data_IF_537815073562
#
_entry.id   IF_537815073562
#
_cell.length_a   1.000
_cell.length_b   1.000
_cell.length_c   1.000
_cell.angle_alpha   90.00
_cell.angle_beta   90.00
_cell.angle_gamma   90.00
#
_symmetry.space_group_name_H-M   'P 1'
#
loop_
_entity.id
_entity.type
_entity.pdbx_description
1 polymer ?
#
# COMPACT_ATOMS: atom_id res chain seq x y z
N UNK A 1 14.29 33.38 -55.31
CA UNK A 1 14.25 34.20 -53.85
C UNK A 1 12.57 33.56 -52.87
N UNK A 2 12.26 33.20 -52.71
CA UNK A 2 12.44 32.28 -51.19
C UNK A 2 12.53 31.03 -51.03
N UNK A 3 13.19 30.91 -49.98
CA UNK A 3 13.45 29.61 -49.22
C UNK A 3 12.57 28.72 -48.53
N UNK A 4 12.45 27.55 -48.82
CA UNK A 4 11.75 26.72 -47.60
C UNK A 4 12.64 26.41 -46.48
N UNK A 5 11.97 26.28 -45.54
CA UNK A 5 12.94 25.71 -44.26
C UNK A 5 13.16 24.21 -44.31
N UNK A 6 14.95 24.20 -43.95
CA UNK A 6 15.17 22.63 -43.84
C UNK A 6 14.77 21.74 -42.65
N UNK A 7 14.45 20.77 -43.08
CA UNK A 7 13.79 20.02 -41.79
C UNK A 7 15.42 19.20 -41.15
N UNK A 8 15.73 19.45 -39.96
CA UNK A 8 16.61 19.06 -38.70
C UNK A 8 16.25 17.55 -39.16
N UNK A 9 17.61 17.62 -38.76
CA UNK A 9 18.57 16.16 -38.52
C UNK A 9 17.64 14.64 -38.15
N UNK A 10 17.37 13.48 -38.65
CA UNK A 10 17.08 12.37 -38.04
C UNK A 10 18.32 12.16 -37.36
N UNK A 11 17.89 11.41 -36.15
CA UNK A 11 19.39 10.79 -35.66
C UNK A 11 19.74 10.07 -36.56
N UNK A 12 21.09 9.10 -36.04
CA UNK A 12 22.23 8.79 -36.96
C UNK A 12 21.58 7.46 -36.70
N UNK A 13 21.69 6.50 -38.04
CA UNK A 13 21.22 4.88 -38.46
C UNK A 13 22.27 4.21 -37.17
N UNK A 14 23.19 5.02 -36.58
CA UNK A 14 24.04 4.17 -36.08
C UNK A 14 23.32 3.36 -34.06
N UNK A 15 22.66 4.54 -33.90
CA UNK A 15 21.65 4.00 -32.41
C UNK A 15 20.82 3.02 -32.94
N UNK A 16 20.01 3.00 -34.17
CA UNK A 16 18.82 2.33 -34.17
C UNK A 16 19.85 0.47 -34.74
N UNK A 17 20.77 0.59 -34.79
CA UNK A 17 21.43 -0.33 -35.45
C UNK A 17 21.90 -1.34 -34.27
N UNK A 18 22.68 -0.89 -33.19
CA UNK A 18 22.80 -1.10 -31.80
C UNK A 18 21.70 -1.65 -31.70
N UNK A 19 20.56 -1.27 -31.41
CA UNK A 19 18.99 -1.77 -31.37
C UNK A 19 18.78 -3.03 -31.65
N UNK A 20 19.03 -3.30 -32.52
CA UNK A 20 18.47 -4.51 -33.15
C UNK A 20 20.07 -5.56 -33.85
N UNK A 21 21.11 -5.45 -33.90
CA UNK A 21 22.18 -6.37 -33.52
C UNK A 21 22.22 -7.54 -32.33
N UNK A 22 21.59 -6.61 -30.87
CA UNK A 22 21.74 -7.29 -29.77
C UNK A 22 20.62 -7.93 -29.71
N UNK A 23 19.38 -7.53 -30.45
CA UNK A 23 18.29 -8.39 -30.59
C UNK A 23 18.10 -9.98 -30.56
N UNK A 24 19.35 -10.74 -30.25
CA UNK A 24 19.86 -11.66 -30.03
C UNK A 24 19.08 -11.89 -28.44
N UNK A 25 17.64 -12.71 -28.13
CA UNK A 25 17.33 -13.51 -26.66
C UNK A 25 18.34 -13.88 -26.33
N UNK A 26 19.85 -14.06 -26.28
CA UNK A 26 20.74 -14.52 -25.42
C UNK A 26 20.36 -13.37 -24.00
N UNK A 27 19.25 -14.33 -22.84
CA UNK A 27 18.91 -13.98 -21.63
C UNK A 27 20.84 -13.66 -21.31
N UNK A 28 21.11 -12.72 -21.23
CA UNK A 28 22.16 -12.01 -20.19
C UNK A 28 21.29 -12.00 -19.06
N UNK A 29 21.58 -12.82 -18.30
CA UNK A 29 21.15 -13.27 -17.06
C UNK A 29 21.59 -11.85 -16.55
N UNK A 30 20.96 -10.91 -16.20
CA UNK A 30 20.87 -9.56 -15.52
C UNK A 30 21.56 -9.40 -14.55
N UNK A 31 22.96 -8.49 -14.48
CA UNK A 31 23.84 -8.39 -13.45
C UNK A 31 23.27 -7.84 -12.40
N UNK A 32 23.44 -8.60 -11.11
CA UNK A 32 22.85 -7.94 -10.22
C UNK A 32 23.12 -6.24 -10.02
N UNK A 33 22.48 -5.15 -9.27
CA UNK A 33 22.39 -3.87 -9.26
C UNK A 33 23.60 -3.71 -8.63
N UNK A 34 23.83 -4.51 -7.12
CA UNK A 34 24.87 -4.43 -5.99
C UNK A 34 25.59 -5.62 -6.41
N UNK A 35 27.26 -5.43 -5.92
CA UNK A 35 27.80 -6.51 -6.16
C UNK A 35 28.25 -6.63 -4.77
N UNK A 36 29.01 -8.10 -4.84
CA UNK A 36 29.43 -8.11 -3.11
C UNK A 36 30.16 -7.23 -2.30
N UNK A 37 30.89 -6.92 -2.96
CA UNK A 37 32.13 -5.86 -2.45
C UNK A 37 31.41 -4.34 -2.14
N UNK A 38 30.09 -4.03 -3.08
CA UNK A 38 29.71 -2.90 -2.72
C UNK A 38 28.34 -3.09 -1.53
N UNK A 39 28.00 -4.81 -1.12
CA UNK A 39 27.13 -5.00 -0.40
C UNK A 39 28.17 -5.04 1.28
N UNK A 40 29.21 -5.52 1.24
CA UNK A 40 30.23 -5.51 2.54
C UNK A 40 30.74 -4.08 2.71
N UNK A 41 30.52 -2.79 1.85
CA UNK A 41 30.56 -1.54 2.51
C UNK A 41 29.55 -0.97 2.50
N UNK A 42 28.25 -1.07 2.45
CA UNK A 42 27.06 -0.81 2.47
C UNK A 42 26.59 -1.58 4.11
N UNK A 43 27.00 -2.42 4.50
CA UNK A 43 26.99 -3.70 5.62
C UNK A 43 28.03 -2.32 6.70
N UNK A 44 28.36 -2.02 6.71
CA UNK A 44 29.14 -1.10 7.50
C UNK A 44 27.98 0.18 8.23
N UNK A 45 27.27 0.62 7.74
CA UNK A 45 25.92 1.29 8.06
C UNK A 45 24.43 1.15 8.10
N UNK A 46 24.17 -0.01 7.12
CA UNK A 46 23.24 -0.78 7.37
C UNK A 46 22.58 -1.82 7.35
N UNK A 47 21.61 -2.01 7.96
CA UNK A 47 21.46 -3.90 8.37
C UNK A 47 20.42 -4.37 7.39
N UNK A 48 19.71 -3.64 6.01
CA UNK A 48 18.93 -4.17 5.04
C UNK A 48 19.71 -3.80 3.61
N UNK A 49 20.09 -4.42 3.31
CA UNK A 49 20.59 -4.27 1.55
C UNK A 49 19.55 -5.22 0.11
N UNK A 50 19.19 -4.20 -0.50
CA UNK A 50 18.45 -5.13 -1.53
C UNK A 50 19.06 -5.36 -2.54
N UNK A 51 19.07 -6.39 -2.85
CA UNK A 51 19.66 -7.44 -4.50
C UNK A 51 18.45 -7.25 -5.02
N UNK A 52 18.80 -6.52 -6.44
CA UNK A 52 17.96 -6.48 -7.31
C UNK A 52 18.24 -6.49 -8.56
N UNK A 53 17.59 -7.71 -9.34
CA UNK A 53 17.69 -7.74 -10.88
C UNK A 53 16.51 -7.36 -11.50
N UNK A 54 16.82 -6.96 -12.81
CA UNK A 54 15.85 -6.57 -13.39
C UNK A 54 15.53 -7.44 -14.51
N UNK A 55 14.30 -7.93 -14.86
CA UNK A 55 13.65 -8.98 -15.99
C UNK A 55 12.97 -7.99 -17.46
N UNK A 56 13.07 -8.22 -18.53
CA UNK A 56 12.29 -7.92 -19.22
C UNK A 56 10.64 -8.69 -19.04
N UNK A 57 9.52 -8.17 -19.17
CA UNK A 57 8.39 -9.22 -19.57
C UNK A 57 6.84 -8.67 -20.13
N UNK A 58 7.02 -9.41 -21.37
CA UNK A 58 5.93 -9.06 -22.70
C UNK A 58 4.23 -9.61 -22.37
N UNK A 59 4.57 -10.38 -21.07
CA UNK A 59 3.06 -11.15 -20.81
C UNK A 59 2.85 -11.61 -19.58
N UNK A 60 3.62 -11.19 -18.43
CA UNK A 60 3.08 -11.33 -17.25
C UNK A 60 2.24 -9.71 -16.54
N UNK A 61 0.86 -10.37 -15.41
CA UNK A 61 0.53 -8.93 -15.09
C UNK A 61 0.85 -9.42 -13.80
N UNK A 62 0.56 -8.41 -12.95
CA UNK A 62 0.49 -8.69 -11.67
C UNK A 62 -0.34 -9.75 -11.02
N UNK A 63 -1.60 -10.04 -10.99
CA UNK A 63 -1.88 -11.24 -10.62
C UNK A 63 -1.86 -12.62 -11.19
N UNK A 64 -1.02 -12.54 -12.36
CA UNK A 64 -0.38 -13.68 -12.88
C UNK A 64 0.97 -13.73 -12.12
N UNK A 65 1.31 -12.93 -11.40
CA UNK A 65 2.83 -12.93 -10.92
C UNK A 65 2.34 -13.69 -9.41
N UNK A 66 1.63 -12.77 -8.76
CA UNK A 66 1.47 -12.72 -7.75
C UNK A 66 0.60 -14.40 -6.86
N UNK A 67 -0.51 -15.06 -8.32
CA UNK A 67 -1.08 -16.49 -8.31
C UNK A 67 0.52 -17.53 -8.44
N UNK A 68 1.20 -17.50 -8.96
CA UNK A 68 2.25 -17.89 -9.54
C UNK A 68 3.75 -18.32 -8.05
N UNK A 69 3.90 -17.29 -7.95
CA UNK A 69 5.07 -17.16 -6.84
C UNK A 69 4.72 -17.02 -5.57
N UNK A 70 3.90 -16.32 -4.96
CA UNK A 70 2.79 -15.77 -3.96
C UNK A 70 2.03 -16.84 -3.19
N UNK A 71 0.83 -16.91 -3.84
CA UNK A 71 0.02 -17.42 -3.40
C UNK A 71 -0.78 -16.98 -2.61
N UNK A 72 -1.01 -18.30 -1.01
CA UNK A 72 -1.46 -17.99 0.04
C UNK A 72 -0.46 -18.04 0.97
N UNK A 73 0.40 -18.08 0.71
CA UNK A 73 1.37 -17.90 1.40
C UNK A 73 1.67 -17.05 2.53
N UNK A 74 1.54 -17.13 4.13
CA UNK A 74 1.72 -16.20 4.73
C UNK A 74 2.16 -15.27 4.85
N UNK A 75 1.69 -13.68 4.90
CA UNK A 75 2.72 -12.54 4.90
C UNK A 75 2.49 -11.86 3.20
N UNK A 76 2.07 -12.49 2.28
CA UNK A 76 2.46 -12.20 1.07
C UNK A 76 1.04 -11.24 0.57
N UNK A 77 1.53 -10.77 -0.14
CA UNK A 77 0.61 -9.35 -0.39
C UNK A 77 0.61 -9.32 -1.88
N UNK A 78 -0.29 -8.83 -3.06
CA UNK A 78 -0.47 -7.76 -3.65
C UNK A 78 -1.03 -6.33 -3.45
N UNK A 79 -0.33 -5.07 -3.44
CA UNK A 79 -0.39 -3.80 -3.81
C UNK A 79 -0.21 -3.51 -5.34
N UNK A 80 -1.77 -2.63 -5.71
CA UNK A 80 -1.64 -2.36 -6.71
C UNK A 80 -2.40 -0.79 -6.59
N UNK A 81 -2.31 0.40 -7.97
CA UNK A 81 -2.80 1.76 -7.74
C UNK A 81 -3.26 2.14 -9.16
N UNK A 82 -4.65 2.52 -9.40
CA UNK A 82 -5.43 3.17 -10.02
C UNK A 82 -5.73 4.36 -10.02
N UNK A 83 -5.72 5.06 -10.62
CA UNK A 83 -6.24 6.05 -10.64
C UNK A 83 -7.15 6.95 -12.12
N UNK A 84 -8.19 6.92 -11.89
CA UNK A 84 -9.46 7.04 -13.25
C UNK A 84 -9.07 5.77 -14.04
N UNK A 85 -9.03 4.62 -13.34
CA UNK A 85 -9.09 3.60 -14.62
C UNK A 85 -7.49 3.44 -14.80
N UNK A 86 -6.60 4.48 -14.85
CA UNK A 86 -5.02 4.11 -15.46
C UNK A 86 -4.26 3.45 -14.25
N UNK A 87 -3.95 2.66 -14.60
CA UNK A 87 -2.89 1.92 -13.34
C UNK A 87 -1.75 2.88 -13.22
N UNK A 88 -1.38 3.23 -11.81
CA UNK A 88 -0.05 3.88 -11.77
C UNK A 88 1.39 2.54 -12.25
N UNK A 89 2.59 3.76 -12.14
CA UNK A 89 3.54 2.88 -13.07
C UNK A 89 3.71 1.17 -11.95
N UNK A 90 3.42 1.25 -10.64
CA UNK A 90 4.41 0.24 -10.33
C UNK A 90 2.90 -0.95 -9.45
N UNK A 91 2.83 -1.90 -9.51
CA UNK A 91 2.54 -2.81 -8.62
C UNK A 91 3.88 -3.76 -7.93
N UNK A 92 3.09 -4.16 -6.56
CA UNK A 92 4.27 -4.49 -5.83
C UNK A 92 3.40 -5.56 -5.06
N UNK A 93 4.48 -6.83 -4.95
CA UNK A 93 3.97 -8.10 -4.73
C UNK A 93 5.19 -8.91 -3.93
N UNK A 94 4.49 -9.14 -3.04
CA UNK A 94 5.56 -9.71 -1.68
C UNK A 94 5.24 -11.18 -1.89
N UNK A 95 6.35 -11.78 -1.84
CA UNK A 95 6.77 -13.67 -2.35
C UNK A 95 6.90 -13.92 -0.71
N UNK A 96 7.99 -13.63 -0.19
CA UNK A 96 8.28 -14.08 1.34
C UNK A 96 8.46 -12.42 2.65
N UNK A 97 8.63 -13.17 3.43
CA UNK A 97 8.76 -12.22 4.21
C UNK A 97 10.16 -12.75 5.59
N UNK A 98 10.21 -12.32 6.16
CA UNK A 98 11.45 -12.78 7.83
C UNK A 98 10.34 -12.86 9.14
N UNK A 99 9.41 -12.68 9.05
CA UNK A 99 8.43 -13.01 10.09
C UNK A 99 7.17 -11.63 10.09
N UNK A 100 6.58 -11.78 11.07
CA UNK A 100 5.64 -11.00 11.05
C UNK A 100 5.00 -10.52 12.93
N UNK A 101 4.84 -8.94 13.04
CA UNK A 101 4.76 -8.49 13.78
C UNK A 101 3.38 -8.41 14.31
N UNK A 102 2.89 -9.05 14.96
CA UNK A 102 1.34 -9.27 15.33
C UNK A 102 1.08 -8.49 16.73
N UNK A 103 -0.05 -7.55 17.08
CA UNK A 103 -0.72 -6.73 18.35
C UNK A 103 -2.09 -7.79 18.21
N UNK A 104 -2.16 -8.91 19.49
CA UNK A 104 -3.71 -8.78 20.02
C UNK A 104 -3.72 -8.45 21.24
N UNK A 105 -4.82 -7.54 21.97
CA UNK A 105 -4.72 -7.02 22.79
C UNK A 105 -3.73 -5.75 23.32
N UNK A 106 -3.37 -6.57 25.01
CA UNK A 106 -2.44 -6.11 25.17
C UNK A 106 -0.71 -6.91 24.71
N UNK A 107 -0.63 -7.95 24.24
CA UNK A 107 0.15 -8.78 23.27
C UNK A 107 0.99 -8.22 22.19
N UNK A 108 2.19 -8.08 22.31
CA UNK A 108 3.06 -7.83 20.70
C UNK A 108 3.76 -8.78 20.98
N UNK A 109 3.91 -9.70 19.20
CA UNK A 109 4.48 -10.86 19.47
C UNK A 109 4.99 -10.41 17.47
N UNK A 110 6.66 -11.34 17.76
CA UNK A 110 6.86 -11.71 16.47
C UNK A 110 6.95 -12.95 16.23
N UNK A 111 6.40 -13.22 14.89
CA UNK A 111 5.90 -14.97 14.44
C UNK A 111 6.71 -14.96 13.46
N UNK A 112 7.60 -15.75 13.54
CA UNK A 112 8.85 -15.90 12.87
C UNK A 112 8.83 -16.91 11.39
N UNK A 113 9.10 -16.82 10.00
CA UNK A 113 8.40 -17.37 8.93
C UNK A 113 9.36 -19.02 9.19
N UNK A 114 10.52 -18.86 9.22
CA UNK A 114 11.01 -19.95 9.50
C UNK A 114 12.31 -19.59 10.68
N UNK A 115 12.29 -20.72 11.30
CA UNK A 115 13.21 -20.77 12.70
C UNK A 115 15.11 -19.92 12.20
N UNK A 116 15.10 -18.81 13.09
CA UNK A 116 16.69 -17.90 12.69
C UNK A 116 17.04 -17.81 13.86
N UNK A 117 18.06 -17.25 14.35
CA UNK A 117 18.62 -16.65 14.99
C UNK A 117 17.63 -14.85 15.28
N UNK A 118 17.27 -14.11 14.02
CA UNK A 118 16.53 -13.49 13.94
C UNK A 118 15.41 -13.43 14.71
N UNK A 119 14.57 -14.62 15.39
CA UNK A 119 13.49 -14.18 16.36
C UNK A 119 13.74 -13.92 17.60
N UNK A 120 14.74 -14.55 17.95
CA UNK A 120 15.22 -14.31 19.19
C UNK A 120 15.53 -12.44 19.18
N UNK A 121 16.39 -12.38 18.48
CA UNK A 121 16.50 -10.38 18.50
C UNK A 121 15.02 -9.65 18.53
N UNK A 122 14.54 -9.83 16.97
CA UNK A 122 12.99 -9.05 16.99
C UNK A 122 11.98 -9.34 18.26
N UNK A 123 12.44 -10.26 18.41
CA UNK A 123 11.47 -10.47 19.99
C UNK A 123 11.61 -9.76 21.61
N UNK A 124 12.80 -9.41 21.05
CA UNK A 124 13.38 -8.48 22.75
C UNK A 124 13.71 -6.83 22.13
N UNK A 125 13.29 -6.94 20.44
CA UNK A 125 13.47 -5.23 20.25
C UNK A 125 11.72 -4.60 20.75
N UNK A 126 10.64 -6.27 20.49
CA UNK A 126 9.08 -5.65 21.10
C UNK A 126 8.92 -6.31 22.30
N UNK A 127 9.68 -6.44 23.09
CA UNK A 127 9.48 -7.16 24.37
C UNK A 127 8.76 -5.96 25.21
N UNK A 128 7.74 -6.40 25.54
CA UNK A 128 7.06 -5.00 26.78
C UNK A 128 6.89 -3.49 25.71
N UNK A 129 6.66 -3.76 24.78
CA UNK A 129 6.44 -2.34 23.91
C UNK A 129 4.91 -2.54 23.24
N UNK A 130 4.77 -0.88 23.28
CA UNK A 130 3.68 -0.59 22.33
C UNK A 130 3.12 -1.66 20.95
N UNK A 131 2.27 -1.41 20.11
CA UNK A 131 2.29 -1.89 18.91
C UNK A 131 2.65 -0.89 17.84
N UNK A 132 3.01 0.29 18.03
CA UNK A 132 3.58 1.49 17.55
C UNK A 132 4.87 1.78 17.95
N UNK A 133 5.38 1.64 18.76
CA UNK A 133 6.52 1.36 19.49
C UNK A 133 7.62 0.50 18.82
N UNK A 134 6.94 -0.88 18.51
CA UNK A 134 7.15 -2.08 17.71
C UNK A 134 7.81 -2.14 16.60
N UNK A 135 6.66 -1.46 16.12
CA UNK A 135 6.71 -0.89 14.36
C UNK A 135 8.49 0.33 14.46
N UNK A 136 8.27 1.10 15.01
CA UNK A 136 9.69 1.85 15.18
C UNK A 136 10.62 1.18 15.28
N UNK A 137 10.59 0.32 16.36
CA UNK A 137 12.02 -0.41 17.16
C UNK A 137 12.54 -1.30 15.77
N UNK A 138 11.47 -1.82 14.69
CA UNK A 138 11.45 -2.77 14.04
C UNK A 138 12.31 -1.71 12.93
N UNK A 139 11.85 -0.75 12.18
CA UNK A 139 12.42 0.07 11.02
C UNK A 139 13.22 0.95 11.87
N UNK A 140 13.87 1.47 12.63
CA UNK A 140 15.00 1.77 13.50
C UNK A 140 15.83 0.51 13.18
N UNK A 141 16.18 -0.36 13.69
CA UNK A 141 17.11 -1.71 13.74
C UNK A 141 17.47 -1.67 12.06
N UNK A 142 15.77 -2.18 11.45
CA UNK A 142 16.23 -3.28 10.37
C UNK A 142 16.38 -1.89 9.14
N UNK A 143 17.18 -0.41 9.93
CA UNK A 143 17.29 0.68 8.18
C UNK A 143 17.77 0.49 7.16
N UNK A 144 17.06 0.57 5.92
CA UNK A 144 18.16 0.61 4.49
C UNK A 144 18.76 1.03 4.05
N UNK A 145 19.56 0.35 3.10
CA UNK A 145 20.83 1.36 2.28
C UNK A 145 19.70 2.01 1.47
N UNK A 146 19.67 3.75 1.00
CA UNK A 146 19.90 4.23 -0.12
C UNK A 146 20.03 3.29 -1.24
N UNK A 147 18.79 3.35 -1.97
CA UNK A 147 19.22 2.58 -3.66
C UNK A 147 18.52 3.49 -4.83
N UNK A 148 19.41 4.51 -4.95
CA UNK A 148 18.82 5.82 -6.05
C UNK A 148 18.12 5.09 -7.31
N UNK A 149 16.88 5.29 -7.80
CA UNK A 149 16.29 4.56 -9.13
C UNK A 149 15.90 3.50 -9.24
N UNK A 150 15.42 2.99 -7.48
CA UNK A 150 14.66 1.83 -7.21
C UNK A 150 13.22 2.27 -7.19
N UNK A 151 12.42 1.40 -7.32
CA UNK A 151 11.02 1.61 -7.29
C UNK A 151 10.36 2.00 -5.34
N UNK A 152 9.29 3.39 -5.44
CA UNK A 152 9.31 3.45 -3.79
C UNK A 152 9.07 2.51 -2.43
N UNK A 153 8.84 1.02 -2.98
CA UNK A 153 9.02 -0.52 -2.36
C UNK A 153 9.68 -1.32 -2.26
N UNK A 154 10.60 -1.72 -1.90
CA UNK A 154 11.68 -2.40 -1.66
C UNK A 154 12.34 -3.41 -0.81
N UNK A 155 11.64 -2.84 0.55
CA UNK A 155 12.15 -3.28 1.90
C UNK A 155 11.18 -2.52 3.25
N UNK A 156 10.97 -3.05 3.84
CA UNK A 156 10.41 -2.62 5.08
C UNK A 156 9.02 -3.25 5.59
N UNK A 157 7.99 -3.30 5.99
CA UNK A 157 6.57 -3.52 6.70
C UNK A 157 5.42 -3.41 5.97
N UNK A 158 4.53 -4.47 5.69
CA UNK A 158 3.16 -4.40 4.91
C UNK A 158 2.39 -5.09 5.67
N UNK A 159 1.07 -4.01 5.93
CA UNK A 159 0.53 -4.94 6.75
C UNK A 159 -1.05 -4.25 6.62
N UNK A 160 -1.77 -4.00 8.28
CA UNK A 160 -2.67 -3.09 9.03
C UNK A 160 -2.39 -2.61 10.09
N UNK A 161 -2.96 -1.44 10.00
CA UNK A 161 -3.51 -1.07 11.03
C UNK A 161 -5.19 -1.24 11.92
N UNK A 162 -5.79 -2.02 12.68
CA UNK A 162 -7.03 -1.81 13.07
C UNK A 162 -7.46 -0.44 13.93
N UNK A 163 -8.69 0.15 13.76
CA UNK A 163 -8.89 0.74 14.50
C UNK A 163 -8.80 1.30 16.10
N UNK A 164 -8.72 -0.29 16.79
CA UNK A 164 -8.38 -0.69 18.14
C UNK A 164 -6.98 -0.14 18.38
N UNK A 165 -6.28 0.46 17.33
CA UNK A 165 -4.74 1.01 17.90
C UNK A 165 -4.96 2.11 18.30
N UNK A 166 -6.54 3.31 17.70
CA UNK A 166 -5.89 4.64 18.39
C UNK A 166 -6.11 4.32 20.07
N UNK A 167 -6.18 3.17 20.72
CA UNK A 167 -6.37 3.15 22.11
C UNK A 167 -5.13 3.21 22.56
N UNK A 168 -3.69 2.93 22.38
CA UNK A 168 -2.40 3.74 22.39
C UNK A 168 -2.22 4.83 22.55
N UNK A 169 -2.90 5.66 21.82
CA UNK A 169 -2.49 6.82 22.13
C UNK A 169 -4.06 7.90 22.29
N UNK A 170 -5.01 7.53 22.25
CA UNK A 170 -6.45 8.10 23.03
C UNK A 170 -7.40 7.32 24.12
N UNK A 171 -7.75 7.90 24.95
CA UNK A 171 -8.23 7.04 25.94
C UNK A 171 -9.85 6.92 25.61
N UNK A 172 -10.43 6.10 25.27
CA UNK A 172 -11.50 5.45 24.64
C UNK A 172 -12.04 4.39 25.31
N UNK A 173 -13.44 4.33 25.51
CA UNK A 173 -14.15 3.30 26.25
C UNK A 173 -13.64 1.68 26.05
N UNK A 174 -13.89 0.85 25.96
CA UNK A 174 -13.52 -0.45 25.95
C UNK A 174 -14.22 -1.07 24.89
N UNK A 175 -13.96 -1.05 23.51
CA UNK A 175 -15.00 -1.35 22.42
C UNK A 175 -15.97 -2.51 22.52
N UNK A 176 -16.88 -2.91 22.19
CA UNK A 176 -18.10 -3.95 22.14
C UNK A 176 -17.26 -5.18 21.75
N UNK A 177 -17.61 -5.96 22.00
CA UNK A 177 -16.89 -7.12 21.64
C UNK A 177 -17.85 -7.59 20.00
N UNK A 178 -16.65 -8.10 19.35
CA UNK A 178 -17.00 -8.15 17.76
C UNK A 178 -17.30 -9.58 18.19
N UNK A 179 -18.48 -9.75 16.90
CA UNK A 179 -18.21 -11.68 16.38
C UNK A 179 -17.32 -12.77 15.82
N UNK A 180 -16.39 -11.74 15.58
CA UNK A 180 -14.87 -12.21 15.13
C UNK A 180 -14.00 -11.62 15.78
N UNK A 181 -12.63 -11.91 16.24
CA UNK A 181 -11.49 -11.39 16.63
C UNK A 181 -10.81 -10.88 15.70
N UNK A 182 -10.28 -9.59 15.52
CA UNK A 182 -9.37 -9.74 14.27
C UNK A 182 -8.04 -8.69 15.45
N UNK A 183 -6.72 -8.87 14.98
CA UNK A 183 -5.77 -8.24 15.42
C UNK A 183 -5.60 -7.05 15.74
N UNK A 184 -5.78 -6.25 16.64
CA UNK A 184 -5.07 -4.43 16.38
C UNK A 184 -4.43 -4.43 15.37
N UNK A 185 -2.76 -5.15 14.67
CA UNK A 185 -2.32 -4.63 14.26
C UNK A 185 -2.01 -6.36 13.50
N UNK A 186 -1.08 -6.48 12.51
CA UNK A 186 -0.44 -7.28 11.48
C UNK A 186 0.73 -6.58 10.28
N UNK A 187 1.80 -7.07 10.54
CA UNK A 187 2.95 -6.52 9.67
C UNK A 187 3.93 -7.49 9.12
N UNK A 188 3.79 -7.89 8.03
CA UNK A 188 4.64 -8.53 6.93
C UNK A 188 6.32 -7.66 7.13
N UNK A 189 7.54 -8.76 7.82
CA UNK A 189 8.88 -7.53 7.09
C UNK A 189 9.14 -8.36 5.99
N UNK A 190 9.33 -7.61 4.76
CA UNK A 190 9.33 -7.99 3.62
C UNK A 190 11.10 -8.86 3.51
N UNK A 191 10.88 -9.68 2.82
CA UNK A 191 12.19 -10.53 2.36
C UNK A 191 12.37 -10.45 0.85
N UNK A 192 11.35 -11.35 0.10
CA UNK A 192 11.40 -11.32 -1.14
C UNK A 192 10.25 -10.56 -1.64
N UNK A 193 10.39 -9.64 -2.43
CA UNK A 193 9.32 -9.01 -3.82
C UNK A 193 9.40 -9.22 -5.30
N UNK A 194 8.27 -9.17 -5.55
CA UNK A 194 8.72 -8.98 -7.30
C UNK A 194 7.50 -7.35 -7.59
N UNK A 195 8.09 -6.28 -8.31
CA UNK A 195 7.64 -5.37 -8.44
C UNK A 195 7.57 -5.26 -9.81
N UNK A 196 6.71 -5.16 -10.45
CA UNK A 196 5.93 -4.83 -11.77
C UNK A 196 6.52 -3.02 -12.27
N UNK A 197 7.37 -3.08 -13.14
CA UNK A 197 7.33 -1.38 -13.67
C UNK A 197 6.56 -1.43 -14.80
N UNK A 198 5.30 -1.18 -15.03
CA UNK A 198 4.18 -0.64 -16.16
C UNK A 198 4.41 -0.27 -17.33
N UNK A 199 5.68 0.78 -17.05
CA UNK A 199 5.75 2.36 -18.11
C UNK A 199 6.80 1.50 -18.62
N UNK A 200 8.06 0.80 -17.99
CA UNK A 200 9.17 -0.12 -18.83
C UNK A 200 9.07 -1.54 -19.55
N UNK A 201 7.60 -2.12 -19.07
CA UNK A 201 7.37 -3.18 -19.25
C UNK A 201 8.58 -4.56 -18.51
N UNK A 202 9.25 -4.08 -17.23
CA UNK A 202 9.72 -4.64 -16.72
C UNK A 202 9.52 -5.26 -15.29
N UNK A 203 9.69 -6.61 -14.71
CA UNK A 203 9.90 -6.84 -13.63
C UNK A 203 11.06 -6.78 -12.86
N UNK A 204 11.16 -6.28 -11.57
CA UNK A 204 12.47 -5.87 -10.36
C UNK A 204 11.88 -7.38 -9.48
N UNK A 205 12.99 -8.50 -9.89
CA UNK A 205 13.10 -9.19 -8.32
C UNK A 205 14.20 -9.06 -7.57
N UNK A 206 13.32 -8.43 -6.42
CA UNK A 206 13.83 -8.33 -4.81
C UNK A 206 14.06 -9.02 -3.89
N UNK A 207 15.51 -9.08 -3.22
CA UNK A 207 15.73 -10.00 -2.48
C UNK A 207 16.50 -9.65 -1.65
N UNK A 208 15.62 -8.73 -0.18
CA UNK A 208 16.48 -8.35 0.75
C UNK A 208 17.13 -8.88 1.78
N UNK A 209 19.25 -8.49 1.65
CA UNK A 209 19.94 -9.00 3.07
C UNK A 209 19.56 -8.45 4.28
N UNK A 210 19.15 -9.15 5.41
CA UNK A 210 19.07 -9.02 6.47
C UNK A 210 20.30 -9.43 7.54
N UNK A 211 20.61 -7.76 7.97
CA UNK A 211 21.89 -8.20 8.49
C UNK A 211 21.95 -7.62 9.93
N UNK A 212 22.79 -9.13 10.82
CA UNK A 212 23.21 -9.09 12.54
C UNK A 212 24.46 -8.74 12.72
N UNK A 213 24.61 -8.53 13.89
CA UNK A 213 25.59 -8.18 13.92
C UNK A 213 26.49 -9.51 14.20
N UNK A 214 26.57 -11.03 14.16
CA UNK A 214 27.00 -11.77 13.50
C UNK A 214 26.83 -12.48 12.44
N UNK A 215 26.57 -11.68 11.54
CA UNK A 215 26.12 -12.06 10.00
C UNK A 215 27.42 -11.79 9.21
N UNK A 216 27.93 -13.42 8.77
CA UNK A 216 28.64 -13.71 7.67
C UNK A 216 27.83 -12.95 6.36
N UNK A 217 28.31 -11.80 5.69
CA UNK A 217 27.75 -11.39 4.62
C UNK A 217 28.08 -11.69 3.50
N UNK A 218 29.23 -12.93 3.45
CA UNK A 218 29.44 -13.53 1.87
C UNK A 218 28.23 -14.90 2.25
N UNK A 219 27.99 -15.31 2.84
CA UNK A 219 26.84 -16.55 3.12
C UNK A 219 25.79 -15.78 2.70
N UNK A 220 25.23 -14.53 3.26
CA UNK A 220 24.19 -14.03 3.42
C UNK A 220 23.79 -13.28 1.42
N UNK A 221 24.82 -13.30 1.51
CA UNK A 221 25.00 -12.79 -0.17
C UNK A 221 24.63 -13.98 -1.21
N UNK A 222 24.67 -14.78 -1.36
CA UNK A 222 24.73 -15.67 -2.19
C UNK A 222 23.69 -16.50 -1.82
N UNK A 223 23.11 -16.44 -0.17
CA UNK A 223 21.81 -17.05 -0.46
C UNK A 223 20.68 -16.31 -0.67
N UNK A 224 20.73 -14.49 -1.08
CA UNK A 224 20.02 -13.80 -1.74
C UNK A 224 20.03 -13.81 -2.64
N UNK A 225 21.05 -14.05 -3.59
CA UNK A 225 21.28 -14.87 -4.91
C UNK A 225 20.45 -15.87 -5.71
N UNK A 226 20.43 -16.98 -4.61
CA UNK A 226 19.50 -18.05 -4.74
C UNK A 226 18.61 -17.93 -4.85
N UNK A 227 17.51 -17.23 -3.76
CA UNK A 227 16.42 -16.38 -3.64
C UNK A 227 15.72 -15.67 -4.73
N UNK A 228 16.76 -15.19 -5.51
CA UNK A 228 16.26 -14.50 -7.08
C UNK A 228 16.75 -15.30 -8.21
N UNK A 229 17.13 -16.55 -7.99
CA UNK A 229 17.13 -17.52 -9.04
C UNK A 229 16.12 -18.07 -8.59
N UNK A 230 15.51 -18.72 -7.72
CA UNK A 230 14.35 -19.40 -7.78
C UNK A 230 13.09 -18.13 -7.74
N UNK A 231 12.79 -17.21 -7.33
CA UNK A 231 11.93 -16.40 -8.06
C UNK A 231 11.55 -16.30 -9.48
N UNK A 232 13.11 -16.09 -9.84
CA UNK A 232 13.24 -15.98 -11.62
C UNK A 232 12.72 -17.85 -11.94
N UNK A 233 13.18 -19.15 -11.56
CA UNK A 233 12.80 -19.67 -11.82
C UNK A 233 10.83 -20.12 -11.80
N UNK A 234 10.60 -19.58 -10.87
CA UNK A 234 8.98 -19.95 -10.36
C UNK A 234 8.37 -18.62 -11.53
N UNK A 235 8.81 -17.69 -11.99
CA UNK A 235 8.33 -16.85 -12.67
C UNK A 235 7.96 -17.56 -14.34
N UNK A 236 9.03 -18.48 -14.43
CA UNK A 236 9.02 -19.33 -15.63
C UNK A 236 7.94 -20.33 -15.67
N UNK A 237 7.18 -20.88 -14.34
CA UNK A 237 6.41 -22.02 -14.12
C UNK A 237 5.30 -21.66 -15.28
N UNK A 238 4.47 -22.86 -15.94
CA UNK A 238 3.28 -22.68 -17.06
C UNK A 238 1.99 -22.71 -15.74
N UNK A 239 0.94 -22.19 -16.15
CA UNK A 239 -0.08 -21.67 -15.69
C UNK A 239 -1.31 -21.50 -17.01
N UNK A 240 -2.51 -22.41 -16.11
CA UNK A 240 -3.15 -22.56 -16.98
C UNK A 240 -3.72 -20.79 -16.76
N UNK A 241 -4.41 -20.11 -17.99
CA UNK A 241 -5.53 -18.77 -17.84
C UNK A 241 -6.47 -19.18 -17.42
N UNK A 242 -6.60 -18.18 -16.45
CA UNK A 242 -7.98 -17.71 -15.80
C UNK A 242 -8.74 -16.96 -16.37
N UNK A 243 -9.82 -17.64 -17.02
CA UNK A 243 -10.97 -17.11 -17.72
C UNK A 243 -12.39 -17.65 -17.15
N UNK A 244 -13.35 -16.94 -16.89
CA UNK A 244 -14.54 -16.56 -15.97
C UNK A 244 -15.65 -15.90 -16.31
N UNK A 245 -16.46 -16.41 -16.47
CA UNK A 245 -17.60 -15.27 -16.43
C UNK A 245 -18.27 -15.11 -15.24
N UNK A 246 -18.00 -13.47 -15.28
CA UNK A 246 -18.85 -12.96 -13.40
C UNK A 246 -20.70 -12.63 -13.85
N UNK A 247 -21.02 -13.55 -12.83
CA UNK A 247 -22.31 -13.55 -12.65
C UNK A 247 -23.28 -12.29 -12.08
N UNK A 248 -23.73 -11.20 -12.36
CA UNK A 248 -23.79 -9.89 -11.23
C UNK A 248 -25.08 -10.20 -10.96
N UNK A 249 -25.95 -10.91 -11.86
CA UNK A 249 -27.41 -11.44 -10.48
C UNK A 249 -27.25 -12.43 -9.55
N UNK A 250 -26.27 -13.09 -8.90
CA UNK A 250 -26.51 -13.84 -8.05
C UNK A 250 -27.13 -13.32 -6.86
N UNK A 251 -28.19 -14.16 -5.87
CA UNK A 251 -28.60 -13.65 -4.86
C UNK A 251 -27.60 -13.60 -3.95
N UNK A 252 -27.69 -12.79 -3.00
CA UNK A 252 -26.75 -11.96 -2.29
C UNK A 252 -27.70 -12.48 -0.30
N UNK A 253 -26.73 -13.42 -0.03
CA UNK A 253 -27.21 -13.84 1.00
C UNK A 253 -26.17 -13.49 2.42
N UNK A 254 -26.66 -12.19 3.03
CA UNK A 254 -25.91 -11.67 4.26
C UNK A 254 -26.45 -11.29 5.23
N UNK A 255 -25.91 -11.50 6.67
CA UNK A 255 -26.35 -11.19 7.83
C UNK A 255 -25.94 -9.68 8.10
N UNK A 256 -26.32 -9.18 9.24
CA UNK A 256 -26.16 -7.75 9.72
C UNK A 256 -26.55 -7.86 11.16
N UNK A 257 -25.06 -7.30 12.17
CA UNK A 257 -25.58 -6.49 13.26
C UNK A 257 -26.15 -5.96 13.83
N UNK A 258 -26.64 -5.18 12.54
CA UNK A 258 -27.33 -3.99 13.34
C UNK A 258 -28.53 -3.39 11.85
N UNK A 259 -29.75 -3.91 13.03
CA UNK A 259 -31.15 -3.82 11.93
C UNK A 259 -30.99 -2.37 11.34
N UNK A 260 -32.02 -1.94 10.11
CA UNK A 260 -32.18 -0.80 9.83
C UNK A 260 -32.70 0.45 11.17
N UNK A 261 -33.69 0.07 11.44
CA UNK A 261 -34.25 0.91 12.82
C UNK A 261 -33.12 1.04 13.64
N UNK A 262 -32.06 0.37 14.25
CA UNK A 262 -30.76 0.79 14.93
C UNK A 262 -30.14 1.87 14.39
N UNK A 263 -29.80 1.48 13.09
CA UNK A 263 -28.90 2.28 12.76
C UNK A 263 -29.37 3.84 12.15
N UNK A 264 -30.82 4.03 11.86
CA UNK A 264 -31.50 4.92 11.79
C UNK A 264 -31.43 5.72 13.33
N UNK A 265 -31.30 5.42 14.97
CA UNK A 265 -31.68 5.84 15.68
C UNK A 265 -30.05 5.79 16.28
N UNK A 266 -29.12 5.34 16.03
CA UNK A 266 -27.96 5.82 15.84
C UNK A 266 -27.20 6.93 15.30
N UNK A 267 -27.94 6.94 14.14
CA UNK A 267 -28.20 8.47 13.58
C UNK A 267 -28.61 9.82 13.94
N UNK A 268 -29.81 9.49 14.54
CA UNK A 268 -30.54 10.20 15.21
C UNK A 268 -30.15 11.20 16.65
N UNK A 269 -29.53 9.74 17.28
CA UNK A 269 -28.50 10.77 18.50
C UNK A 269 -27.09 10.95 18.21
N UNK A 270 -26.54 10.59 16.92
CA UNK A 270 -25.40 11.52 16.47
C UNK A 270 -25.89 12.74 15.95
N UNK A 271 -26.91 12.86 15.13
CA UNK A 271 -27.61 14.17 15.03
C UNK A 271 -27.58 15.32 16.32
N UNK A 272 -28.48 14.54 17.71
CA UNK A 272 -28.34 15.16 18.45
C UNK A 272 -27.11 15.45 19.13
N UNK A 273 -26.13 14.95 19.22
CA UNK A 273 -25.07 15.22 20.11
C UNK A 273 -24.56 16.35 19.18
N UNK A 274 -24.45 16.79 17.81
CA UNK A 274 -23.98 18.07 17.20
C UNK A 274 -24.87 19.07 17.55
N UNK A 275 -26.08 19.07 17.46
CA UNK A 275 -27.14 19.58 18.35
C UNK A 275 -26.54 20.40 19.33
N UNK A 276 -26.62 19.44 20.30
CA UNK A 276 -26.24 19.89 21.37
C UNK A 276 -24.11 20.56 21.48
N UNK A 277 -23.61 20.46 20.24
CA UNK A 277 -22.19 20.72 20.23
C UNK A 277 -21.29 19.79 21.15
N UNK A 278 -21.50 18.83 21.17
CA UNK A 278 -20.47 17.92 21.44
C UNK A 278 -19.26 17.56 20.69
N UNK A 279 -19.54 17.24 19.22
CA UNK A 279 -19.25 16.96 17.90
C UNK A 279 -19.32 17.69 16.59
N UNK A 280 -18.97 18.36 16.16
CA UNK A 280 -19.18 18.78 14.38
C UNK A 280 -19.76 17.36 13.55
N UNK A 281 -19.28 16.98 13.68
CA UNK A 281 -19.39 15.49 12.85
C UNK A 281 -19.05 14.58 13.04
N UNK A 282 -19.91 13.10 13.63
CA UNK A 282 -19.41 11.85 13.83
C UNK A 282 -19.82 10.90 12.55
N UNK A 283 -19.10 9.73 11.83
CA UNK A 283 -19.20 8.75 11.21
C UNK A 283 -19.56 7.61 12.07
N UNK A 284 -20.87 6.98 11.47
CA UNK A 284 -21.52 5.90 12.15
C UNK A 284 -21.54 4.44 11.11
N UNK A 285 -21.13 3.68 11.75
CA UNK A 285 -21.18 2.08 10.78
C UNK A 285 -21.26 1.13 11.20
N UNK A 286 -22.02 0.58 10.09
CA UNK A 286 -22.65 -1.38 10.40
C UNK A 286 -21.87 -2.02 9.49
N UNK A 287 -21.94 -3.21 10.00
CA UNK A 287 -20.84 -4.71 9.28
C UNK A 287 -22.07 -5.34 8.54
N UNK A 288 -21.89 -6.13 8.00
CA UNK A 288 -22.43 -6.97 6.69
C UNK A 288 -21.12 -8.26 6.87
N UNK A 289 -21.78 -9.14 7.19
CA UNK A 289 -21.35 -10.82 6.88
C UNK A 289 -22.07 -11.37 5.92
N UNK A 290 -21.39 -12.34 5.25
CA UNK A 290 -21.46 -13.16 4.21
C UNK A 290 -20.54 -14.78 4.35
N UNK A 291 -21.16 -15.47 4.13
CA UNK A 291 -20.33 -16.75 3.66
C UNK A 291 -19.85 -17.04 2.57
N UNK A 292 -18.67 -17.28 2.15
CA UNK A 292 -17.79 -16.97 1.11
C UNK A 292 -17.09 -18.42 0.33
N UNK A 293 -17.15 -19.08 -0.55
CA UNK A 293 -16.56 -19.82 -1.13
C UNK A 293 -15.44 -19.28 -2.02
N UNK A 294 -15.19 -17.87 -2.39
CA UNK A 294 -14.75 -17.35 -3.01
C UNK A 294 -13.12 -17.45 -2.41
N UNK A 295 -12.11 -17.21 -3.23
CA UNK A 295 -10.52 -17.35 -2.83
C UNK A 295 -10.42 -15.76 -1.99
N UNK A 296 -9.61 -15.52 -1.54
CA UNK A 296 -8.67 -13.95 -1.38
C UNK A 296 -8.47 -13.26 -2.78
N UNK A 297 -8.35 -14.08 -3.68
CA UNK A 297 -7.67 -13.48 -5.38
C UNK A 297 -8.61 -13.34 -5.88
N UNK A 298 -9.88 -14.64 -5.84
CA UNK A 298 -10.95 -14.10 -6.45
C UNK A 298 -11.91 -12.87 -6.75
N UNK A 299 -12.08 -12.78 -4.97
CA UNK A 299 -12.22 -11.55 -4.33
C UNK A 299 -11.53 -9.97 -4.74
N UNK A 300 -10.18 -9.87 -4.76
CA UNK A 300 -9.44 -9.01 -5.63
C UNK A 300 -10.06 -8.70 -7.10
N UNK A 301 -9.54 -10.06 -7.41
CA UNK A 301 -9.96 -9.59 -9.17
C UNK A 301 -11.07 -9.14 -9.47
N UNK A 302 -12.53 -9.61 -8.58
CA UNK A 302 -13.46 -8.85 -8.39
C UNK A 302 -13.69 -7.53 -8.74
N UNK A 303 -12.79 -6.90 -7.14
CA UNK A 303 -12.68 -5.69 -7.11
C UNK A 303 -12.07 -5.05 -7.75
N UNK A 304 -10.88 -5.61 -8.21
CA UNK A 304 -9.79 -4.84 -9.51
C UNK A 304 -11.02 -4.62 -10.88
N UNK A 305 -11.56 -5.51 -11.34
CA UNK A 305 -12.40 -5.50 -12.26
C UNK A 305 -13.35 -4.54 -12.32
N UNK A 306 -14.16 -4.36 -11.18
CA UNK A 306 -15.67 -3.22 -11.05
C UNK A 306 -15.18 -2.11 -10.31
N UNK A 307 -14.05 -2.19 -9.52
CA UNK A 307 -14.08 -0.83 -9.03
C UNK A 307 -12.51 -0.46 -8.37
N UNK A 308 -11.80 -0.17 -9.38
CA UNK A 308 -10.34 0.25 -9.67
C UNK A 308 -10.29 1.25 -8.49
N UNK A 309 -9.16 1.56 -7.65
CA UNK A 309 -8.99 2.49 -7.10
C UNK A 309 -7.22 2.81 -6.60
N UNK A 310 -6.85 3.96 -6.45
CA UNK A 310 -5.65 4.31 -6.09
C UNK A 310 -4.85 3.40 -4.95
N UNK A 311 -5.64 2.93 -4.07
CA UNK A 311 -5.12 1.90 -2.92
C UNK A 311 -6.20 0.34 -3.26
N UNK A 312 -5.44 -0.26 -3.91
CA UNK A 312 -5.93 -1.67 -4.31
C UNK A 312 -4.94 -2.60 -3.06
N UNK A 313 -4.93 -4.06 -2.16
CA UNK A 313 -4.43 -4.48 -1.63
C UNK A 313 -5.33 -5.73 -1.42
N UNK A 314 -4.31 -7.14 -1.70
CA UNK A 314 -4.61 -8.22 -0.96
C UNK A 314 -3.47 -8.74 -0.13
N UNK A 315 -3.64 -8.79 1.48
CA UNK A 315 -2.76 -9.32 2.34
C UNK A 315 -3.20 -10.25 2.65
N UNK A 316 -2.12 -11.44 2.60
CA UNK A 316 -2.21 -12.57 3.60
C UNK A 316 -1.50 -12.46 4.92
N UNK A 317 -2.42 -12.88 5.71
CA UNK A 317 -1.70 -12.75 6.83
C UNK A 317 -2.33 -14.06 7.99
N UNK A 318 -1.56 -13.89 9.64
CA UNK A 318 -2.33 -15.03 10.33
C UNK A 318 -2.07 -14.54 12.08
N UNK A 319 -3.13 -14.87 12.66
CA UNK A 319 -3.17 -14.36 13.98
C UNK A 319 -3.38 -15.72 14.86
N UNK A 320 -3.58 -15.26 16.09
CA UNK A 320 -3.60 -16.17 16.92
C UNK A 320 -5.02 -17.79 16.33
N UNK A 321 -5.42 -17.22 15.97
CA UNK A 321 -6.60 -18.11 15.55
C UNK A 321 -6.57 -18.91 14.02
N UNK A 322 -5.43 -18.53 13.59
CA UNK A 322 -5.28 -18.98 12.28
C UNK A 322 -4.86 -18.29 11.13
N UNK A 323 -5.21 -18.26 9.77
CA UNK A 323 -4.47 -17.61 8.49
C UNK A 323 -5.68 -16.76 7.76
N UNK A 324 -5.70 -15.50 7.81
CA UNK A 324 -6.53 -14.85 7.07
C UNK A 324 -6.06 -13.97 6.35
N UNK A 325 -7.03 -12.98 5.49
CA UNK A 325 -6.74 -12.22 4.29
C UNK A 325 -7.52 -11.06 4.38
N UNK A 326 -6.78 -9.87 4.39
CA UNK A 326 -7.92 -8.43 3.81
C UNK A 326 -7.69 -8.11 2.65
N UNK A 327 -8.47 -7.79 1.69
CA UNK A 327 -9.07 -7.54 0.52
C UNK A 327 -9.66 -6.30 0.34
N UNK A 328 -9.11 -5.52 -0.33
CA UNK A 328 -10.10 -4.13 -0.75
C UNK A 328 -9.23 -2.99 -1.57
N UNK A 329 -10.42 -1.90 -2.03
CA UNK A 329 -9.98 -1.13 -3.36
C UNK A 329 -10.53 -0.26 -2.39
N UNK A 330 -9.74 0.95 -1.94
CA UNK A 330 -9.72 2.04 -1.20
C UNK A 330 -9.92 3.63 -1.72
N UNK A 331 -10.64 4.25 -2.25
CA UNK A 331 -10.44 5.66 -2.75
C UNK A 331 -9.79 6.84 -1.93
N UNK A 332 -9.12 6.32 -0.57
CA UNK A 332 -8.75 7.42 -0.01
C UNK A 332 -7.29 6.92 0.84
N UNK A 333 -6.71 7.81 0.86
CA UNK A 333 -5.01 7.57 1.95
C UNK A 333 -5.36 8.04 3.36
N UNK A 334 -4.94 7.23 4.86
CA UNK A 334 -4.63 8.41 5.73
C UNK A 334 -3.69 9.28 5.73
N UNK A 335 -2.73 8.45 5.69
CA UNK A 335 -1.45 9.39 4.58
C UNK A 335 -0.56 8.98 3.98
N UNK A 336 0.28 9.70 3.39
CA UNK A 336 1.34 9.09 2.91
C UNK A 336 2.69 10.63 3.28
N UNK A 337 3.66 9.50 3.48
CA UNK A 337 5.31 9.76 4.29
C UNK A 337 6.29 9.64 3.01
N UNK A 338 6.63 10.85 2.16
CA UNK A 338 7.93 10.69 1.47
C UNK A 338 8.32 11.79 2.20
N UNK A 339 10.12 10.44 1.48
CA UNK A 339 10.97 11.32 2.44
C UNK A 339 10.47 11.73 3.56
N UNK A 340 11.11 13.76 3.81
CA UNK A 340 11.06 14.30 5.02
C UNK A 340 9.76 15.19 4.77
N UNK A 341 8.57 14.59 3.82
CA UNK A 341 7.26 15.23 4.06
C UNK A 341 6.13 14.34 4.29
N UNK A 342 5.35 14.82 4.85
CA UNK A 342 4.05 13.96 5.13
C UNK A 342 2.69 14.88 4.79
N UNK A 343 1.76 13.87 3.54
CA UNK A 343 0.77 14.41 2.84
C UNK A 343 -0.36 13.55 3.29
N UNK A 344 -1.47 14.25 3.40
CA UNK A 344 -2.87 14.34 3.69
C UNK A 344 -3.45 14.64 2.50
N UNK A 345 -4.93 14.08 2.33
CA UNK A 345 -5.78 14.05 1.14
C UNK A 345 -6.75 14.23 1.94
N UNK A 346 -7.66 15.55 2.32
CA UNK A 346 -9.04 15.44 3.04
C UNK A 346 -10.44 15.69 1.73
N UNK A 347 -11.14 14.09 1.87
CA UNK A 347 -11.55 13.99 1.28
C UNK A 347 -13.10 14.06 1.78
N UNK A 348 -14.18 15.50 1.00
CA UNK A 348 -15.37 15.65 1.64
C UNK A 348 -16.40 15.76 0.91
N UNK A 349 -17.99 15.57 0.55
CA UNK A 349 -18.51 16.36 -0.42
C UNK A 349 -18.64 15.41 -1.41
N UNK A 350 -19.94 15.28 -1.89
CA UNK A 350 -20.15 13.88 -3.14
C UNK A 350 -21.15 14.35 -3.81
N UNK A 351 -21.07 14.25 -5.18
CA UNK A 351 -22.09 13.80 -6.22
C UNK A 351 -21.68 12.46 -6.94
N UNK A 352 -22.77 12.11 -7.68
CA UNK A 352 -22.76 11.39 -8.55
C UNK A 352 -21.91 11.21 -10.03
N UNK A 353 -21.03 10.99 -10.55
CA UNK A 353 -21.02 11.49 -12.20
C UNK A 353 -22.21 10.89 -12.76
N UNK A 354 -22.18 12.16 -13.67
CA UNK A 354 -23.53 12.36 -14.69
C UNK A 354 -23.25 11.35 -15.80
N UNK A 355 -24.68 11.23 -16.56
CA UNK A 355 -24.71 10.53 -17.44
C UNK A 355 -23.64 10.80 -18.81
N UNK A 356 -23.73 12.47 -18.59
CA UNK A 356 -23.01 12.80 -19.92
C UNK A 356 -22.03 14.74 -19.39
N UNK A 357 -21.22 14.21 -20.24
CA UNK A 357 -20.32 15.63 -19.64
C UNK A 357 -20.50 16.77 -19.45
N UNK A 358 -21.41 17.30 -20.02
CA UNK A 358 -22.34 18.15 -19.65
C UNK A 358 -23.37 18.59 -18.35
N UNK A 359 -23.61 16.77 -18.45
CA UNK A 359 -24.54 16.82 -16.35
C UNK A 359 -23.74 16.30 -15.64
N UNK A 360 -22.18 15.88 -16.32
CA UNK A 360 -21.23 15.61 -14.78
C UNK A 360 -20.10 17.27 -14.56
N UNK A 361 -20.05 18.00 -15.50
CA UNK A 361 -19.57 19.41 -15.47
C UNK A 361 -20.55 19.98 -14.95
N UNK A 362 -22.11 20.05 -14.81
CA UNK A 362 -23.01 20.46 -13.58
C UNK A 362 -22.71 20.15 -12.58
N UNK A 363 -22.99 19.25 -11.95
CA UNK A 363 -22.95 18.50 -10.97
C UNK A 363 -21.47 18.76 -10.09
N UNK A 364 -20.39 18.74 -11.23
CA UNK A 364 -19.38 19.35 -10.03
C UNK A 364 -19.61 21.12 -9.80
N UNK A 365 -20.24 21.25 -10.65
CA UNK A 365 -20.30 23.25 -10.13
C UNK A 365 -20.95 23.29 -9.05
N UNK A 366 -22.12 22.30 -8.96
CA UNK A 366 -23.19 22.50 -7.95
C UNK A 366 -22.31 21.90 -7.07
N UNK A 367 -21.48 20.75 -6.63
CA UNK A 367 -20.68 20.84 -5.52
C UNK A 367 -19.46 21.67 -5.31
N UNK A 368 -18.84 22.30 -5.76
CA UNK A 368 -18.55 23.73 -6.08
C UNK A 368 -18.90 24.84 -5.32
N UNK A 369 -20.08 25.13 -5.59
CA UNK A 369 -21.07 26.08 -5.19
C UNK A 369 -22.20 25.35 -3.98
N UNK A 370 -21.80 24.58 -3.46
CA UNK A 370 -22.62 23.85 -1.94
C UNK A 370 -21.97 24.24 -0.58
N UNK A 371 -22.88 25.05 -0.12
CA UNK A 371 -22.04 25.84 0.83
C UNK A 371 -22.16 25.00 2.02
N UNK A 372 -22.38 24.15 2.41
CA UNK A 372 -22.86 22.58 3.10
C UNK A 372 -21.66 22.17 2.95
N UNK A 373 -21.56 21.42 1.95
CA UNK A 373 -20.32 20.65 1.41
C UNK A 373 -18.87 21.61 1.75
N UNK A 374 -18.84 22.34 1.01
CA UNK A 374 -17.45 23.73 1.44
C UNK A 374 -17.16 23.74 2.57
N UNK A 375 -18.52 23.80 3.97
CA UNK A 375 -18.24 23.85 5.31
C UNK A 375 -17.80 22.84 6.14
N UNK A 376 -18.04 21.66 5.53
CA UNK A 376 -17.78 20.20 6.02
C UNK A 376 -16.11 19.75 5.40
N UNK A 377 -16.34 20.28 4.13
CA UNK A 377 -14.96 19.76 3.29
C UNK A 377 -13.80 20.96 4.13
N UNK A 378 -13.95 22.19 4.86
CA UNK A 378 -12.96 23.18 4.78
C UNK A 378 -12.42 23.10 6.98
N UNK A 379 -13.58 22.23 7.19
CA UNK A 379 -13.13 21.46 8.68
C UNK A 379 -12.39 20.46 8.46
N UNK A 380 -12.50 19.44 7.53
CA UNK A 380 -11.62 18.03 7.36
C UNK A 380 -10.40 18.98 7.15
N UNK A 381 -10.20 20.35 6.00
CA UNK A 381 -8.68 20.52 5.64
C UNK A 381 -8.12 21.15 6.80
N UNK A 382 -8.90 21.80 8.24
CA UNK A 382 -8.55 22.32 9.33
C UNK A 382 -8.01 21.38 10.60
N UNK A 383 -8.29 20.35 10.23
CA UNK A 383 -7.99 19.11 11.01
C UNK A 383 -7.00 18.10 10.35
N UNK A 384 -6.73 18.02 9.00
CA UNK A 384 -5.45 17.80 8.89
C UNK A 384 -4.74 18.81 8.68
N UNK A 385 -4.70 20.24 9.08
CA UNK A 385 -3.92 20.49 9.48
C UNK A 385 -3.01 21.11 11.13
N UNK A 386 -4.02 20.67 11.86
CA UNK A 386 -3.79 20.51 13.20
C UNK A 386 -2.93 19.06 13.21
N UNK A 387 -3.66 18.10 12.73
CA UNK A 387 -2.59 16.60 12.49
C UNK A 387 -1.80 16.63 12.34
N UNK A 388 -1.60 17.77 11.01
CA UNK A 388 0.13 17.53 10.81
C UNK A 388 1.01 18.63 11.49
N UNK A 389 0.33 19.70 12.01
CA UNK A 389 1.04 20.77 12.79
C UNK A 389 1.67 19.79 14.44
N UNK A 390 0.86 18.78 14.58
CA UNK A 390 1.74 17.93 16.01
C UNK A 390 3.30 17.40 15.31
N UNK A 391 3.58 17.25 14.25
CA UNK A 391 4.55 16.29 13.82
C UNK A 391 4.98 16.93 12.53
N UNK A 392 5.29 18.38 12.12
CA UNK A 392 5.76 18.91 10.82
C UNK A 392 6.20 20.09 11.35
N UNK A 393 7.25 20.55 11.00
CA UNK A 393 7.94 22.27 11.16
C UNK A 393 6.82 22.98 11.01
N UNK A 394 6.05 23.72 11.86
CA UNK A 394 5.00 24.82 11.63
C UNK A 394 4.57 26.01 10.76
N UNK A 395 6.12 25.99 9.66
CA UNK A 395 5.98 26.95 9.17
C UNK A 395 6.25 26.35 7.76
N UNK A 396 6.38 25.24 7.44
CA UNK A 396 5.93 23.92 6.88
C UNK A 396 4.66 23.41 5.60
N UNK A 397 3.90 23.47 6.83
CA UNK A 397 2.18 22.83 6.79
C UNK A 397 1.91 24.23 6.25
N UNK A 398 0.89 23.01 4.76
CA UNK A 398 0.20 24.28 3.90
C UNK A 398 -0.62 23.51 3.00
N UNK A 399 -1.73 24.47 2.62
CA UNK A 399 -2.81 23.60 1.68
C UNK A 399 -2.21 23.85 0.39
N UNK A 400 -1.78 23.27 -0.33
CA UNK A 400 -1.15 23.16 -1.95
C UNK A 400 -2.38 23.11 -2.78
N UNK A 401 -3.41 22.46 -2.65
CA UNK A 401 -4.70 22.35 -3.22
C UNK A 401 -5.91 22.23 -2.61
N UNK A 402 -6.75 23.59 -3.06
CA UNK A 402 -7.98 23.17 -1.86
C UNK A 402 -9.29 23.67 -2.65
N UNK A 403 -10.03 22.52 -2.55
CA UNK A 403 -10.92 22.52 -2.70
C UNK A 403 -11.65 21.93 -4.22
N UNK A 404 -10.91 21.00 -4.67
CA UNK A 404 -10.76 20.81 -6.31
C UNK A 404 -11.91 19.54 -6.72
N UNK A 405 -12.08 19.24 -7.93
CA UNK A 405 -12.89 18.43 -7.76
C UNK A 405 -13.03 17.19 -8.66
N UNK A 406 -11.96 16.24 -7.85
CA UNK A 406 -11.71 15.01 -8.56
C UNK A 406 -12.96 13.78 -8.66
N UNK A 407 -12.71 13.24 -10.45
CA UNK A 407 -13.87 12.36 -10.38
C UNK A 407 -13.23 10.77 -10.29
N UNK A 408 -14.09 10.20 -9.76
CA UNK A 408 -13.76 8.59 -9.73
C UNK A 408 -14.81 7.95 -10.53
N UNK A 409 -14.76 6.72 -11.06
CA UNK A 409 -15.38 5.77 -11.60
C UNK A 409 -17.44 6.30 -11.31
N UNK A 410 -17.52 6.07 -10.32
CA UNK A 410 -19.29 6.19 -10.48
C UNK A 410 -19.44 7.64 -9.10
N UNK A 411 -18.21 8.00 -8.77
CA UNK A 411 -18.50 9.55 -7.57
C UNK A 411 -17.92 10.51 -8.14
N UNK A 412 -17.82 11.96 -7.68
CA UNK A 412 -16.97 12.67 -7.22
C UNK A 412 -17.06 13.61 -6.11
N UNK A 413 -15.91 14.00 -5.66
CA UNK A 413 -15.43 14.81 -4.39
C UNK A 413 -14.89 16.00 -4.47
N UNK A 414 -14.93 16.47 -3.62
CA UNK A 414 -14.07 17.73 -3.24
C UNK A 414 -12.84 17.17 -2.44
N UNK A 415 -11.50 18.14 -3.03
CA UNK A 415 -10.52 17.39 -2.18
C UNK A 415 -9.46 18.21 -2.27
N UNK A 416 -8.53 18.46 -1.51
CA UNK A 416 -7.63 18.96 -0.99
C UNK A 416 -6.27 18.45 -1.05
N UNK A 417 -4.89 18.85 -0.63
CA UNK A 417 -3.78 18.77 -0.59
C UNK A 417 -3.25 19.26 0.48
N UNK A 418 -3.32 19.08 1.55
CA UNK A 418 -2.23 19.74 2.87
C UNK A 418 -1.20 18.59 2.91
N UNK A 419 0.24 19.48 3.27
CA UNK A 419 1.63 18.73 3.12
C UNK A 419 2.39 19.79 3.99
N UNK A 420 3.15 19.14 5.24
CA UNK A 420 4.05 19.43 5.89
C UNK A 420 5.59 18.95 5.71
N UNK A 421 6.77 19.77 6.35
CA UNK A 421 7.50 18.91 6.46
C UNK A 421 8.09 18.16 8.17
N UNK A 422 8.16 17.15 7.52
CA UNK A 422 8.48 16.54 8.95
C UNK A 422 9.01 17.07 9.93
N UNK A 423 9.05 16.98 11.57
CA UNK A 423 10.12 17.99 12.08
C UNK A 423 11.14 16.75 12.56
N UNK A 424 12.79 17.55 12.73
CA UNK A 424 13.57 16.69 12.99
C UNK A 424 13.33 15.88 14.65
N UNK A 425 13.32 14.32 14.18
CA UNK A 425 13.26 13.54 15.38
C UNK A 425 11.55 12.66 15.29
N UNK A 426 11.01 13.25 14.30
CA UNK A 426 10.03 12.68 14.33
C UNK A 426 10.40 11.32 13.31
N UNK A 427 9.04 10.43 13.28
CA UNK A 427 9.50 8.81 11.92
C UNK A 427 7.91 9.25 11.42
N UNK A 428 7.84 8.20 10.55
CA UNK A 428 6.81 7.93 9.61
C UNK A 428 5.96 7.10 10.59
N UNK A 429 6.03 6.59 11.58
CA UNK A 429 5.35 5.87 12.74
C UNK A 429 4.67 6.90 13.73
N UNK A 430 5.34 8.32 14.03
CA UNK A 430 4.87 9.80 14.63
C UNK A 430 3.85 9.81 13.40
N UNK A 431 3.95 10.15 12.33
CA UNK A 431 3.02 10.92 11.45
C UNK A 431 1.92 10.04 11.14
#
# INVERSE_FOLDING_TARGET
MTALPSFGCLPSRSNVFKFYTNLLWHIRWSHLMISLDEAKNLSQQFRVIPLVTTLFSGSETPLSIFEKIAGDSTGSFLLESAEQGVWSRYSFIGVSNLGMLLKEGSSVRWIESEPSETSSLVASLVSDSSGLDAIESIHEFFKAAPTPGLPPLVSGMVGFLSWGVVNEIENLPIPKSGSYEIPEMAFSLLRDLVVVDHADSTLKLISNLYLKDSTDIDAEYEKSVERIQKLKSDLLSTQLPFIAEIDTNAALEYSRSTSDQEFIEMVERAKGRVELGDVFQVVVSQRFEMEVSATALDVYRSLRALNPSPYMYLLNLEDSTGVFSVVGSSPEALVKVNQDSAILHPIAGSRPRGATGEEDSQLAEDLLADKKEQAEHLMLVDLARNDLLKVCAPDSVSVTEFMTVERYSHIMHLVSTVEGKISAGSSAVDV
#
